data_IF_412868017179
#
_entry.id   IF_412868017179
#
_cell.length_a   1.000
_cell.length_b   1.000
_cell.length_c   1.000
_cell.angle_alpha   90.00
_cell.angle_beta   90.00
_cell.angle_gamma   90.00
#
_symmetry.space_group_name_H-M   'P 1'
#
loop_
_entity.id
_entity.type
_entity.pdbx_description
1 polymer ?
#
# COMPACT_ATOMS: atom_id res chain seq x y z
N UNK A 1 22.00 -18.46 -23.69
CA UNK A 1 22.09 -17.38 -23.54
C UNK A 1 23.44 -16.92 -24.29
N UNK A 2 23.58 -16.03 -25.40
CA UNK A 2 24.70 -15.65 -25.95
C UNK A 2 25.33 -14.06 -25.00
N UNK A 3 27.03 -14.30 -24.96
CA UNK A 3 27.49 -13.20 -24.15
C UNK A 3 26.84 -12.06 -24.61
N UNK A 4 26.99 -11.77 -25.84
CA UNK A 4 26.38 -10.67 -26.70
C UNK A 4 25.03 -9.81 -25.75
N UNK A 5 24.24 -10.77 -25.68
CA UNK A 5 22.64 -10.75 -24.92
C UNK A 5 22.92 -10.39 -23.43
N UNK A 6 24.31 -11.07 -22.54
CA UNK A 6 24.28 -11.09 -21.78
C UNK A 6 24.56 -9.62 -20.73
N UNK A 7 25.48 -8.83 -22.03
CA UNK A 7 26.07 -7.73 -21.40
C UNK A 7 24.77 -7.01 -22.19
N UNK A 8 24.20 -6.78 -22.56
CA UNK A 8 23.20 -5.77 -22.92
C UNK A 8 22.15 -6.13 -21.97
N UNK A 9 22.04 -7.06 -21.57
CA UNK A 9 20.97 -6.90 -19.91
C UNK A 9 21.91 -6.53 -19.20
N UNK A 10 22.82 -6.48 -18.71
CA UNK A 10 23.38 -5.75 -17.32
C UNK A 10 23.52 -4.50 -17.86
N UNK A 11 24.28 -3.86 -18.79
CA UNK A 11 23.79 -2.38 -19.49
C UNK A 11 22.07 -1.73 -19.15
N UNK A 12 21.54 -2.61 -19.54
CA UNK A 12 20.17 -2.08 -19.48
C UNK A 12 19.76 -1.64 -18.17
N UNK A 13 19.90 -3.18 -17.43
CA UNK A 13 19.57 -2.74 -15.78
C UNK A 13 20.64 -1.63 -15.25
N UNK A 14 21.80 -1.47 -15.61
CA UNK A 14 22.60 -0.03 -14.86
C UNK A 14 22.42 0.79 -15.51
N UNK A 15 22.05 1.04 -16.31
CA UNK A 15 21.16 2.75 -16.81
C UNK A 15 20.44 2.91 -16.26
N UNK A 16 19.03 1.74 -16.06
CA UNK A 16 17.69 1.81 -15.62
C UNK A 16 17.88 2.14 -14.51
N UNK A 17 18.62 1.77 -13.78
CA UNK A 17 18.61 1.98 -11.91
C UNK A 17 19.43 3.13 -11.68
N UNK A 18 20.83 3.57 -12.39
CA UNK A 18 21.30 5.06 -12.28
C UNK A 18 20.14 6.24 -12.98
N UNK A 19 19.24 6.11 -13.88
CA UNK A 19 18.45 6.54 -14.26
C UNK A 19 16.98 7.07 -13.30
N UNK A 20 16.84 6.00 -12.74
CA UNK A 20 15.45 6.15 -11.81
C UNK A 20 16.19 6.67 -10.33
N UNK A 21 17.39 7.02 -10.09
CA UNK A 21 17.78 7.31 -9.10
C UNK A 21 17.94 8.82 -9.47
N UNK A 22 17.99 9.26 -10.41
CA UNK A 22 18.25 10.67 -11.23
C UNK A 22 19.49 11.08 -11.46
N UNK A 23 20.70 10.17 -11.37
CA UNK A 23 22.18 10.51 -11.77
C UNK A 23 22.47 10.59 -12.76
N UNK A 24 23.02 11.46 -13.33
CA UNK A 24 24.05 10.88 -14.34
C UNK A 24 25.77 10.19 -14.23
N UNK A 25 25.37 9.69 -15.48
CA UNK A 25 26.84 8.71 -15.81
C UNK A 25 28.30 9.21 -15.05
N UNK A 26 28.92 10.38 -14.80
CA UNK A 26 29.45 11.31 -13.86
C UNK A 26 29.13 11.15 -12.53
N UNK A 27 27.92 11.58 -11.70
CA UNK A 27 27.90 11.42 -10.62
C UNK A 27 27.37 9.71 -9.98
N UNK A 28 27.25 8.52 -10.66
CA UNK A 28 27.30 7.18 -10.41
C UNK A 28 28.75 7.33 -10.44
N UNK A 29 30.04 7.55 -11.31
CA UNK A 29 31.27 6.96 -11.53
C UNK A 29 31.63 8.05 -10.10
N UNK A 30 31.30 8.77 -9.46
CA UNK A 30 32.02 9.42 -8.35
C UNK A 30 31.41 9.06 -7.28
N UNK A 31 30.38 8.33 -7.04
CA UNK A 31 29.46 7.47 -6.02
C UNK A 31 30.57 6.18 -6.14
N UNK A 32 30.96 5.95 -6.46
CA UNK A 32 30.99 4.28 -6.62
C UNK A 32 33.01 4.02 -6.80
N UNK A 33 33.49 5.18 -6.98
CA UNK A 33 35.22 5.48 -6.84
C UNK A 33 35.20 4.80 -8.23
N UNK A 34 34.73 5.25 -9.40
CA UNK A 34 35.52 5.09 -10.67
C UNK A 34 35.06 6.10 -11.87
N UNK A 35 35.57 5.86 -13.23
CA UNK A 35 35.35 7.39 -13.94
C UNK A 35 34.33 6.70 -15.00
N UNK A 36 33.54 8.29 -15.24
CA UNK A 36 32.65 8.18 -15.99
C UNK A 36 32.80 7.81 -17.29
N UNK A 37 33.77 7.18 -18.26
CA UNK A 37 34.01 6.69 -19.21
C UNK A 37 33.89 5.18 -19.27
N UNK A 38 34.20 4.44 -17.68
CA UNK A 38 33.69 3.13 -17.38
C UNK A 38 32.40 2.64 -17.48
N UNK A 39 31.28 3.81 -16.69
CA UNK A 39 30.06 3.49 -16.60
C UNK A 39 29.53 3.86 -18.06
N UNK A 40 30.23 4.60 -18.82
CA UNK A 40 29.25 5.04 -20.23
C UNK A 40 30.02 3.66 -20.87
N UNK A 41 30.77 2.91 -20.97
CA UNK A 41 31.04 1.34 -21.67
C UNK A 41 30.29 0.50 -21.24
N UNK A 42 30.30 0.44 -19.74
CA UNK A 42 28.97 -0.40 -19.51
C UNK A 42 27.34 -0.34 -19.42
N UNK A 43 27.18 0.85 -19.74
CA UNK A 43 25.42 0.88 -20.06
C UNK A 43 25.43 1.23 -21.97
N UNK A 44 26.74 1.00 -22.20
CA UNK A 44 26.90 0.50 -23.67
C UNK A 44 26.89 -0.82 -24.15
N UNK A 45 27.27 -1.57 -23.23
CA UNK A 45 27.41 -3.11 -23.27
C UNK A 45 28.89 -3.65 -23.96
N UNK A 46 29.90 -2.66 -24.03
CA UNK A 46 31.24 -2.66 -24.55
C UNK A 46 31.95 -3.29 -23.43
N UNK A 47 31.57 -3.27 -22.35
CA UNK A 47 32.44 -4.10 -21.21
C UNK A 47 31.29 -4.31 -20.28
N UNK A 48 31.89 -4.88 -19.63
CA UNK A 48 31.13 -5.92 -18.49
C UNK A 48 31.64 -5.33 -17.22
N UNK A 49 31.07 -5.07 -15.62
CA UNK A 49 31.68 -4.54 -14.68
C UNK A 49 32.28 -5.96 -13.91
N UNK A 50 33.36 -5.90 -13.24
CA UNK A 50 34.07 -6.67 -12.77
C UNK A 50 32.45 -7.37 -11.69
N UNK A 51 32.68 -8.52 -11.12
CA UNK A 51 31.62 -8.83 -9.90
C UNK A 51 31.37 -8.02 -8.63
N UNK A 52 32.78 -7.79 -8.56
CA UNK A 52 32.78 -6.78 -7.34
C UNK A 52 32.33 -5.29 -7.38
N UNK A 53 32.41 -4.91 -8.60
CA UNK A 53 31.65 -3.79 -9.27
C UNK A 53 30.49 -3.60 -8.79
N UNK A 54 30.09 -4.76 -9.33
CA UNK A 54 28.44 -5.09 -9.97
C UNK A 54 27.56 -5.34 -8.69
N UNK A 55 28.55 -5.92 -7.25
CA UNK A 55 28.10 -6.00 -6.07
C UNK A 55 27.97 -4.61 -5.56
N UNK A 56 28.89 -4.06 -5.55
CA UNK A 56 29.24 -2.36 -5.52
C UNK A 56 27.66 -1.84 -6.03
N UNK A 57 27.30 -2.14 -6.93
CA UNK A 57 26.51 -1.40 -7.74
C UNK A 57 24.88 -1.42 -7.12
N UNK A 58 24.89 -2.99 -6.82
CA UNK A 58 23.69 -3.55 -6.08
C UNK A 58 23.52 -2.74 -4.73
N UNK A 59 24.59 -2.92 -3.99
CA UNK A 59 24.58 -2.17 -2.63
C UNK A 59 24.56 -0.85 -2.55
N UNK A 60 24.68 -0.19 -3.45
CA UNK A 60 24.63 1.30 -3.73
C UNK A 60 22.94 1.62 -4.40
N UNK A 61 22.48 0.56 -5.36
CA UNK A 61 20.82 0.54 -6.11
C UNK A 61 20.02 0.43 -4.82
N UNK A 62 20.68 -0.60 -3.96
CA UNK A 62 19.59 -1.04 -2.85
C UNK A 62 19.05 -2.20 -3.59
N UNK A 63 19.69 -2.79 -4.44
CA UNK A 63 18.83 -4.42 -5.35
C UNK A 63 19.71 -5.30 -4.83
N UNK A 64 19.78 -6.46 -5.43
CA UNK A 64 20.46 -7.58 -5.64
C UNK A 64 21.12 -7.85 -6.35
N UNK A 65 22.40 -9.02 -6.37
CA UNK A 65 23.07 -8.60 -7.89
C UNK A 65 22.41 -9.31 -8.98
N UNK A 66 21.51 -10.11 -8.70
CA UNK A 66 20.46 -11.32 -9.50
C UNK A 66 19.90 -10.23 -10.78
N UNK A 67 19.27 -8.89 -9.93
CA UNK A 67 18.30 -7.87 -10.86
C UNK A 67 19.18 -7.18 -11.76
N UNK A 68 20.82 -7.12 -11.95
CA UNK A 68 20.95 -6.82 -12.78
C UNK A 68 21.51 -8.27 -13.73
N UNK A 69 21.77 -9.11 -13.57
CA UNK A 69 21.21 -10.63 -14.32
C UNK A 69 20.56 -10.92 -15.11
N UNK A 70 18.73 -10.74 -14.45
CA UNK A 70 17.75 -11.08 -15.25
C UNK A 70 17.02 -10.00 -16.18
N UNK A 71 16.61 -10.51 -17.23
CA UNK A 71 16.01 -10.08 -18.29
C UNK A 71 14.60 -9.52 -17.64
N UNK A 72 14.66 -7.76 -17.85
CA UNK A 72 13.25 -7.20 -17.98
C UNK A 72 12.44 -7.70 -16.20
N UNK A 73 13.53 -7.59 -15.20
CA UNK A 73 12.88 -7.53 -14.08
C UNK A 73 12.97 -5.67 -14.20
N UNK A 74 12.23 -4.86 -14.87
CA UNK A 74 11.39 -3.63 -14.41
C UNK A 74 11.00 -4.04 -13.08
N UNK A 75 11.48 -3.28 -12.23
CA UNK A 75 11.15 -3.23 -10.70
C UNK A 75 9.69 -2.68 -10.98
N UNK A 76 8.68 -3.51 -9.87
CA UNK A 76 7.35 -3.27 -10.15
C UNK A 76 7.23 -2.13 -9.95
N UNK A 77 7.07 -1.00 -11.05
CA UNK A 77 6.65 0.56 -11.08
C UNK A 77 5.76 0.40 -9.52
N UNK A 78 5.84 1.47 -8.48
CA UNK A 78 4.99 1.68 -7.45
C UNK A 78 3.53 1.86 -8.20
N UNK A 79 2.41 1.02 -8.08
CA UNK A 79 1.24 1.23 -8.92
C UNK A 79 0.96 2.61 -8.87
N UNK A 80 0.35 3.66 -9.97
CA UNK A 80 0.36 4.81 -9.97
C UNK A 80 -0.53 5.37 -9.09
N UNK A 81 -0.63 6.59 -8.37
CA UNK A 81 -1.46 6.68 -7.17
C UNK A 81 -2.86 6.81 -7.19
N UNK A 82 -3.20 6.89 -8.74
CA UNK A 82 -4.37 6.85 -9.51
C UNK A 82 -4.95 5.72 -9.58
N UNK A 83 -4.06 4.59 -9.78
CA UNK A 83 -4.49 2.77 -9.76
C UNK A 83 -4.66 2.29 -8.31
N UNK A 84 -4.11 2.93 -7.44
CA UNK A 84 -3.99 2.50 -5.93
C UNK A 84 -5.42 2.55 -5.59
N UNK A 85 -5.98 4.26 -5.79
CA UNK A 85 -6.75 4.70 -5.35
C UNK A 85 -8.31 3.74 -5.75
N UNK A 86 -8.27 3.44 -7.19
CA UNK A 86 -9.07 2.84 -8.01
C UNK A 86 -9.55 1.36 -7.52
N UNK A 87 -8.58 1.01 -7.12
CA UNK A 87 -8.13 -0.32 -6.35
C UNK A 87 -8.99 -0.41 -5.29
N UNK A 88 -8.60 0.37 -3.91
CA UNK A 88 -9.26 0.69 -3.24
C UNK A 88 -10.94 0.77 -2.82
N UNK A 89 -11.35 2.07 -4.28
CA UNK A 89 -12.76 1.93 -3.96
C UNK A 89 -13.50 0.72 -4.68
N UNK A 90 -12.48 0.38 -5.85
CA UNK A 90 -13.43 -0.84 -6.30
C UNK A 90 -13.49 -2.40 -4.90
N UNK A 91 -12.46 -2.68 -4.60
CA UNK A 91 -12.64 -3.36 -3.13
C UNK A 91 -13.71 -2.85 -2.17
N UNK A 92 -13.98 -1.56 -1.99
CA UNK A 92 -15.13 -1.48 -0.61
C UNK A 92 -16.01 -1.50 -1.46
N UNK A 93 -16.67 -1.26 -3.12
CA UNK A 93 -17.69 -1.28 -3.28
C UNK A 93 -18.11 -2.58 -3.34
N UNK A 94 -17.66 -3.98 -3.57
CA UNK A 94 -17.38 -5.09 -3.92
C UNK A 94 -18.30 -5.28 -2.35
N UNK A 95 -17.40 -4.86 -1.21
CA UNK A 95 -18.70 -4.94 0.19
C UNK A 95 -19.63 -4.49 0.00
N UNK A 96 -20.29 -3.40 -0.44
CA UNK A 96 -21.25 -2.58 -0.90
C UNK A 96 -22.24 -3.56 -1.49
N UNK A 97 -22.06 -3.42 -2.36
CA UNK A 97 -22.53 -4.74 -3.27
C UNK A 97 -22.89 -5.93 -2.90
N UNK A 98 -22.72 -6.61 -2.13
CA UNK A 98 -22.37 -7.72 -1.73
C UNK A 98 -23.68 -7.42 -0.61
N UNK A 99 -23.64 -6.53 0.27
CA UNK A 99 -24.76 -5.77 1.03
C UNK A 99 -26.18 -5.76 0.69
N UNK A 100 -26.22 -5.10 -0.93
CA UNK A 100 -27.07 -4.64 -1.71
C UNK A 100 -27.74 -6.49 -2.14
N UNK A 101 -27.07 -6.97 -2.39
CA UNK A 101 -28.18 -8.66 -2.68
C UNK A 101 -28.10 -9.47 -1.87
N UNK A 102 -27.47 -9.23 -0.77
CA UNK A 102 -27.94 -10.11 0.46
C UNK A 102 -29.60 -9.37 0.96
N UNK A 103 -29.31 -7.94 0.83
CA UNK A 103 -30.59 -7.10 1.23
C UNK A 103 -31.58 -7.31 0.46
N UNK A 104 -31.36 -7.47 -0.98
CA UNK A 104 -32.69 -7.64 -2.30
C UNK A 104 -33.01 -9.41 -1.90
N UNK A 105 -32.52 -10.24 -2.17
CA UNK A 105 -32.67 -11.29 -1.80
C UNK A 105 -33.89 -12.07 -0.68
N UNK A 106 -33.14 -11.63 0.80
CA UNK A 106 -33.50 -11.20 1.87
C UNK A 106 -35.08 -10.67 1.52
N UNK A 107 -35.49 -9.41 1.15
CA UNK A 107 -36.42 -8.69 1.43
C UNK A 107 -37.44 -9.74 -0.40
N UNK A 108 -36.88 -10.47 -0.90
CA UNK A 108 -37.86 -11.46 -2.31
C UNK A 108 -38.01 -12.59 -1.35
N UNK A 109 -37.20 -13.06 -1.05
CA UNK A 109 -37.47 -14.69 -0.44
C UNK A 109 -38.68 -14.69 1.16
N UNK A 110 -38.20 -13.45 2.04
CA UNK A 110 -38.95 -13.19 3.10
C UNK A 110 -39.34 -11.88 3.68
N UNK A 111 -40.44 -11.49 3.03
CA UNK A 111 -41.21 -10.02 2.79
C UNK A 111 -41.44 -10.03 4.45
N UNK A 112 -41.86 -10.65 5.15
CA UNK A 112 -41.76 -10.34 6.71
C UNK A 112 -40.53 -10.23 7.29
N UNK A 113 -39.95 -10.94 7.47
CA UNK A 113 -38.67 -10.21 8.22
C UNK A 113 -37.93 -9.00 8.14
N UNK A 114 -38.71 -8.27 7.17
CA UNK A 114 -37.91 -6.84 6.67
C UNK A 114 -37.99 -5.88 7.54
N UNK A 115 -37.95 -5.80 8.14
CA UNK A 115 -38.01 -4.60 9.40
C UNK A 115 -36.71 -4.17 9.87
N UNK A 116 -35.52 -5.00 9.90
CA UNK A 116 -33.95 -4.96 10.37
C UNK A 116 -33.36 -4.64 8.92
N UNK A 117 -33.47 -5.38 7.95
CA UNK A 117 -32.78 -5.66 6.90
C UNK A 117 -31.49 -4.90 6.46
N UNK A 118 -32.12 -3.12 6.71
CA UNK A 118 -31.19 -2.30 6.53
C UNK A 118 -30.57 -2.00 7.00
N UNK A 119 -29.97 -2.95 8.28
CA UNK A 119 -29.08 -3.01 9.36
C UNK A 119 -27.83 -3.27 8.22
N UNK A 120 -27.67 -4.61 7.49
CA UNK A 120 -26.95 -4.91 6.23
C UNK A 120 -26.34 -3.88 6.01
N UNK A 121 -26.71 -2.45 5.30
CA UNK A 121 -26.05 -1.54 5.05
C UNK A 121 -24.94 -0.93 6.06
N UNK A 122 -25.33 -0.67 7.36
CA UNK A 122 -24.57 -0.22 8.71
C UNK A 122 -23.38 -1.01 9.13
N UNK A 123 -23.54 -2.49 9.10
CA UNK A 123 -22.47 -3.60 9.16
C UNK A 123 -21.58 -3.19 7.94
N UNK A 124 -22.14 -3.19 6.58
CA UNK A 124 -20.74 -2.89 5.55
C UNK A 124 -19.77 -1.40 5.66
N UNK A 125 -20.46 -0.73 6.69
CA UNK A 125 -19.56 0.25 7.24
C UNK A 125 -17.98 -0.08 8.19
N UNK A 126 -18.59 -0.88 8.92
CA UNK A 126 -16.83 -1.12 9.70
C UNK A 126 -16.25 -2.17 8.52
N UNK A 127 -16.72 -3.06 7.92
CA UNK A 127 -16.30 -4.23 6.72
C UNK A 127 -15.36 -3.37 5.70
N UNK A 128 -16.23 -2.36 5.12
CA UNK A 128 -15.42 -1.64 4.17
C UNK A 128 -14.29 -0.70 4.79
N UNK A 129 -14.37 0.11 6.12
CA UNK A 129 -13.46 0.34 6.59
C UNK A 129 -12.55 -0.28 7.00
N UNK A 130 -12.39 -1.91 7.16
CA UNK A 130 -11.29 -3.01 7.43
C UNK A 130 -10.38 -3.04 5.76
N UNK A 131 -11.78 -2.89 5.19
CA UNK A 131 -10.44 -3.29 3.77
C UNK A 131 -9.69 -1.93 3.58
N UNK A 132 -10.37 -0.86 3.27
CA UNK A 132 -9.21 1.03 3.70
C UNK A 132 -8.26 0.64 3.90
N UNK A 133 -8.20 0.14 4.95
CA UNK A 133 -7.79 0.27 6.06
C UNK A 133 -6.06 -0.48 5.93
N UNK A 134 -6.25 -1.68 5.28
CA UNK A 134 -5.65 -2.59 4.79
C UNK A 134 -4.84 -2.18 3.80
N UNK A 135 -5.25 -1.40 2.75
CA UNK A 135 -4.60 -0.58 1.32
C UNK A 135 -4.15 0.43 2.00
N UNK A 136 -4.62 1.20 2.88
CA UNK A 136 -3.77 2.50 3.47
C UNK A 136 -2.53 2.21 4.65
N UNK A 137 -2.77 1.01 4.96
CA UNK A 137 -1.19 0.64 5.56
C UNK A 137 -0.35 -0.01 4.91
N UNK A 138 -0.68 -0.88 3.57
CA UNK A 138 0.24 -1.50 2.60
C UNK A 138 0.95 0.04 1.41
N UNK A 139 0.07 0.41 1.47
CA UNK A 139 0.57 2.38 0.53
C UNK A 139 0.90 3.49 1.37
N UNK A 140 1.16 3.21 3.27
CA UNK A 140 1.92 3.49 3.83
C UNK A 140 1.09 5.16 3.92
N UNK A 141 0.12 5.34 3.64
CA UNK A 141 -0.91 6.67 3.83
C UNK A 141 -1.67 6.95 5.20
N UNK A 142 -0.40 7.70 6.28
CA UNK A 142 -0.83 7.26 7.60
C UNK A 142 -1.86 8.46 8.34
N UNK A 143 -2.72 9.10 7.19
CA UNK A 143 -3.46 10.24 7.41
C UNK A 143 -4.87 9.14 6.65
N UNK A 144 -5.11 8.80 5.79
CA UNK A 144 -6.23 7.93 5.30
C UNK A 144 -6.18 6.46 6.37
N UNK A 145 -5.22 6.54 7.06
CA UNK A 145 -4.89 5.44 8.15
C UNK A 145 -5.67 5.76 9.29
N UNK A 146 -5.65 6.46 9.73
CA UNK A 146 -6.19 7.11 11.13
C UNK A 146 -7.73 7.12 10.91
N UNK A 147 -7.99 7.45 9.73
CA UNK A 147 -9.45 8.31 9.57
C UNK A 147 -10.21 6.83 9.14
N UNK A 148 -9.58 5.70 8.74
CA UNK A 148 -10.20 4.30 8.81
C UNK A 148 -10.48 3.91 9.69
N UNK A 149 -9.41 3.96 10.95
CA UNK A 149 -9.38 3.41 12.39
C UNK A 149 -10.39 4.35 13.07
N UNK A 150 -11.17 5.62 13.21
CA UNK A 150 -11.72 6.19 13.66
C UNK A 150 -12.92 6.24 12.63
N UNK A 151 -13.28 5.69 11.67
CA UNK A 151 -14.51 5.08 10.85
C UNK A 151 -15.07 3.36 11.24
N UNK A 152 -13.71 2.64 11.65
CA UNK A 152 -14.35 1.27 12.24
C UNK A 152 -14.58 1.47 13.51
N UNK A 153 -13.68 2.59 14.06
CA UNK A 153 -14.37 2.50 15.47
C UNK A 153 -15.81 2.50 15.74
N UNK A 154 -16.42 4.02 15.49
CA UNK A 154 -17.83 4.31 15.20
C UNK A 154 -18.62 3.53 14.35
N UNK A 155 -18.49 2.75 13.14
CA UNK A 155 -19.11 1.70 12.67
C UNK A 155 -19.47 0.69 13.33
N UNK A 156 -18.23 0.34 13.86
CA UNK A 156 -18.76 -0.93 14.92
C UNK A 156 -19.63 -0.49 15.99
N UNK A 157 -19.05 0.49 16.97
CA UNK A 157 -20.39 0.98 17.75
C UNK A 157 -21.90 1.56 17.50
N UNK A 158 -21.78 1.71 16.45
CA UNK A 158 -23.13 2.04 15.84
C UNK A 158 -24.12 0.95 15.34
N UNK A 159 -23.11 -0.28 14.87
CA UNK A 159 -23.46 -1.33 14.41
C UNK A 159 -23.90 -2.70 15.72
N UNK A 160 -23.42 -1.71 16.39
CA UNK A 160 -23.51 -3.27 18.00
C UNK A 160 -24.88 -1.98 18.62
N UNK A 161 -24.93 -1.03 18.54
CA UNK A 161 -25.93 0.09 19.35
C UNK A 161 -27.29 -0.35 19.01
N UNK A 162 -27.48 -0.35 17.31
CA UNK A 162 -28.70 -0.54 16.65
C UNK A 162 -28.92 -1.57 16.35
N UNK A 163 -28.32 -2.56 16.61
CA UNK A 163 -28.89 -4.44 16.62
C UNK A 163 -29.01 -4.13 18.00
N UNK A 164 -29.03 -3.97 18.83
CA UNK A 164 -29.22 -3.89 20.45
C UNK A 164 -30.18 -2.89 21.49
N UNK A 165 -30.39 -2.09 20.43
CA UNK A 165 -31.28 -0.92 20.99
C UNK A 165 -32.90 -1.55 21.56
N UNK A 166 -33.37 -2.26 20.81
CA UNK A 166 -34.56 -2.76 20.40
C UNK A 166 -34.46 -3.61 22.28
N UNK A 167 -33.47 -4.19 22.26
CA UNK A 167 -33.51 -5.60 23.68
C UNK A 167 -33.04 -4.26 25.01
N UNK A 168 -32.19 -3.71 24.56
CA UNK A 168 -31.62 -2.61 25.72
C UNK A 168 -31.59 -1.14 25.42
N UNK A 169 -32.73 0.04 25.88
CA UNK A 169 -32.77 0.73 25.25
C UNK A 169 -31.97 1.96 25.80
N UNK A 170 -31.14 1.40 26.63
CA UNK A 170 -29.96 2.42 28.10
C UNK A 170 -28.89 1.80 27.20
N UNK A 171 -28.52 1.03 26.00
CA UNK A 171 -27.23 0.80 25.53
C UNK A 171 -26.82 1.84 24.96
N UNK A 172 -26.77 2.98 24.74
CA UNK A 172 -25.81 4.06 24.45
C UNK A 172 -24.54 4.68 25.48
N UNK A 173 -25.01 4.52 26.57
CA UNK A 173 -23.72 3.72 27.03
C UNK A 173 -22.63 3.64 26.08
N UNK A 174 -22.93 2.65 25.07
CA UNK A 174 -21.47 2.44 24.48
C UNK A 174 -20.90 3.41 23.76
N UNK A 175 -21.59 4.91 23.34
CA UNK A 175 -20.72 5.81 22.58
C UNK A 175 -19.81 6.45 23.82
N UNK A 176 -19.84 6.42 25.29
CA UNK A 176 -18.92 6.55 25.85
C UNK A 176 -17.86 6.63 25.96
N UNK A 177 -17.75 4.94 25.61
CA UNK A 177 -16.43 3.88 25.09
C UNK A 177 -15.54 4.20 24.09
N UNK A 178 -16.44 5.51 23.34
CA UNK A 178 -15.54 5.93 21.81
C UNK A 178 -14.43 6.84 22.36
N UNK A 179 -14.90 7.89 23.23
CA UNK A 179 -13.93 9.01 23.92
C UNK A 179 -12.00 8.31 24.22
N UNK A 180 -12.24 7.40 24.68
CA UNK A 180 -10.86 6.84 25.09
C UNK A 180 -10.54 5.76 24.13
N UNK A 181 -11.34 5.29 23.03
CA UNK A 181 -10.63 4.73 21.77
C UNK A 181 -10.19 5.77 20.94
N UNK A 182 -11.08 7.16 20.73
CA UNK A 182 -10.46 7.92 19.78
C UNK A 182 -9.42 8.50 20.06
N UNK A 183 -9.12 8.65 21.75
CA UNK A 183 -7.86 9.19 22.35
C UNK A 183 -6.68 8.45 21.66
N UNK A 184 -6.86 6.75 21.99
CA UNK A 184 -5.67 6.18 21.87
C UNK A 184 -4.85 5.69 20.50
N UNK A 185 -6.09 6.16 19.54
CA UNK A 185 -5.95 5.94 18.37
C UNK A 185 -5.40 7.49 17.30
N UNK A 186 -5.77 8.00 17.98
CA UNK A 186 -4.89 9.92 17.75
C UNK A 186 -3.63 9.91 18.53
N UNK A 187 -3.34 9.23 19.60
CA UNK A 187 -1.92 9.11 20.38
C UNK A 187 -0.95 8.28 19.64
N UNK A 188 -1.70 7.05 18.97
CA UNK A 188 -0.96 6.45 18.20
C UNK A 188 -0.74 6.45 16.58
N UNK A 189 -1.20 7.05 15.78
CA UNK A 189 -1.07 8.36 15.09
C UNK A 189 -0.04 9.16 14.66
N UNK A 190 0.19 9.89 15.92
CA UNK A 190 1.04 10.93 16.27
C UNK A 190 2.50 10.34 16.96
N UNK A 191 2.50 8.98 17.33
CA UNK A 191 3.72 8.59 17.83
C UNK A 191 4.43 7.64 16.44
N UNK A 192 3.23 7.24 15.44
CA UNK A 192 3.77 6.70 14.14
C UNK A 192 4.45 7.70 13.30
N UNK A 193 4.04 9.18 13.29
CA UNK A 193 4.81 10.00 12.73
C UNK A 193 5.45 10.41 13.27
N UNK A 194 5.84 10.18 14.42
CA UNK A 194 7.26 11.22 15.18
C UNK A 194 8.54 9.84 14.38
N UNK A 195 8.36 8.43 14.59
CA UNK A 195 8.87 7.54 13.95
C UNK A 195 9.36 7.45 12.82
N UNK A 196 8.85 8.00 11.51
CA UNK A 196 9.20 8.37 10.59
C UNK A 196 9.64 9.55 10.13
N UNK A 197 9.91 10.30 11.04
CA UNK A 197 11.13 11.77 10.49
C UNK A 197 12.49 10.90 10.76
N UNK A 198 13.22 11.51 10.37
CA UNK A 198 14.42 10.86 9.75
C UNK A 198 15.38 11.26 11.06
N UNK A 199 15.83 11.00 11.89
CA UNK A 199 16.83 12.19 12.84
C UNK A 199 17.75 12.35 12.15
N UNK A 200 18.46 13.72 11.94
CA UNK A 200 19.72 13.58 11.03
C UNK A 200 20.29 14.00 11.77
#
# INVERSE_FOLDING_TARGET
MEEIEFKKIVADNISYYRKKMGLTQLQLAEKINYSDKAISKWERAESLPEVYVLNQLATFFGVTLNDFLTVGRKPREPLAVKTRILISILSAGIVWLVATVIFVLTNLISPNIGYDTWLLFIYAIPLSSIVLLVFSLIWGNNRLSFAFVTSLSVGLTLSIYLSLFKIYPHIWYLFISLVPIEILAMFWFIFRKIRTVPTE
#
